data_IF_880499001455
#
_entry.id   IF_880499001455
#
_cell.length_a   1.000
_cell.length_b   1.000
_cell.length_c   1.000
_cell.angle_alpha   90.00
_cell.angle_beta   90.00
_cell.angle_gamma   90.00
#
_symmetry.space_group_name_H-M   'P 1'
#
loop_
_entity.id
_entity.type
_entity.pdbx_description
1 polymer ?
#
# COMPACT_ATOMS: atom_id res chain seq x y z
N UNK A 1 -17.92 -12.28 -28.85
CA UNK A 1 -16.68 -12.57 -27.90
C UNK A 1 -17.17 -11.76 -26.56
N UNK A 2 -17.12 -12.43 -25.59
CA UNK A 2 -17.52 -11.56 -23.89
C UNK A 2 -16.16 -10.47 -24.03
N UNK A 3 -16.79 -8.83 -24.73
CA UNK A 3 -15.67 -7.97 -24.11
C UNK A 3 -15.56 -7.94 -22.42
N UNK A 4 -14.22 -8.67 -22.54
CA UNK A 4 -13.45 -8.72 -20.72
C UNK A 4 -13.69 -7.45 -20.21
N UNK A 5 -14.71 -7.47 -19.27
CA UNK A 5 -14.58 -5.59 -18.48
C UNK A 5 -13.01 -5.35 -17.51
N UNK A 6 -12.42 -4.53 -17.00
CA UNK A 6 -11.60 -4.50 -16.21
C UNK A 6 -12.20 -4.85 -14.68
N UNK A 7 -11.64 -5.69 -13.78
CA UNK A 7 -11.56 -6.31 -12.64
C UNK A 7 -12.04 -4.96 -12.11
N UNK A 8 -11.79 -3.98 -11.99
CA UNK A 8 -11.96 -2.64 -10.94
C UNK A 8 -13.32 -2.32 -11.08
N UNK A 9 -14.20 -2.99 -12.08
CA UNK A 9 -15.60 -2.66 -12.14
C UNK A 9 -16.47 -3.19 -11.01
N UNK A 10 -15.81 -4.19 -10.70
CA UNK A 10 -16.70 -5.23 -9.91
C UNK A 10 -16.61 -4.57 -8.39
N UNK A 11 -15.52 -3.85 -7.99
CA UNK A 11 -15.16 -3.09 -6.91
C UNK A 11 -15.97 -2.08 -6.85
N UNK A 12 -16.29 -0.75 -8.00
CA UNK A 12 -16.89 0.00 -8.16
C UNK A 12 -18.20 -0.42 -8.03
N UNK A 13 -18.64 -1.03 -8.58
CA UNK A 13 -20.03 -1.98 -8.55
C UNK A 13 -20.66 -2.52 -7.15
N UNK A 14 -19.64 -3.10 -6.54
CA UNK A 14 -19.65 -3.68 -5.07
C UNK A 14 -19.78 -1.84 -4.47
N UNK A 15 -19.04 -0.82 -4.23
CA UNK A 15 -18.96 0.17 -3.60
C UNK A 15 -20.13 1.19 -3.38
N UNK A 16 -20.74 0.92 -4.81
CA UNK A 16 -22.31 1.36 -4.87
C UNK A 16 -23.24 0.53 -4.14
N UNK A 17 -23.05 -0.99 -4.36
CA UNK A 17 -23.84 -2.05 -3.33
C UNK A 17 -23.98 -1.39 -2.09
N UNK A 18 -22.99 -1.26 -1.59
CA UNK A 18 -22.73 -1.47 -0.22
C UNK A 18 -23.73 -0.76 0.24
N UNK A 19 -23.68 1.27 -0.72
CA UNK A 19 -24.69 2.11 0.21
C UNK A 19 -25.78 1.70 0.04
N UNK A 20 -26.37 0.98 -0.73
CA UNK A 20 -28.11 0.62 -1.69
C UNK A 20 -28.04 -1.03 -0.78
N UNK A 21 -27.19 -1.51 -0.08
CA UNK A 21 -28.20 -2.76 1.00
C UNK A 21 -27.50 -2.82 2.68
N UNK A 22 -27.97 -3.69 3.14
CA UNK A 22 -28.04 -3.64 4.55
C UNK A 22 -28.17 -4.96 5.07
N UNK A 23 -27.41 -5.31 6.01
CA UNK A 23 -27.40 -6.66 6.75
C UNK A 23 -26.43 -7.24 6.46
N UNK A 24 -27.12 -8.71 6.00
CA UNK A 24 -26.32 -10.01 5.27
C UNK A 24 -25.93 -9.99 3.64
N UNK A 25 -26.90 -9.13 3.05
CA UNK A 25 -26.70 -8.64 1.87
C UNK A 25 -25.29 -7.98 1.92
N UNK A 26 -25.08 -6.86 2.69
CA UNK A 26 -24.13 -5.94 2.24
C UNK A 26 -22.57 -6.81 2.65
N UNK A 27 -22.65 -7.46 3.69
CA UNK A 27 -22.08 -8.95 4.38
C UNK A 27 -21.53 -9.23 3.12
N UNK A 28 -22.16 -9.99 2.30
CA UNK A 28 -22.15 -10.84 1.17
C UNK A 28 -21.46 -9.69 0.20
N UNK A 29 -21.33 -8.45 0.08
CA UNK A 29 -21.03 -7.75 -1.64
C UNK A 29 -19.53 -7.46 -0.82
N UNK A 30 -19.13 -7.29 0.69
CA UNK A 30 -17.74 -6.67 1.23
C UNK A 30 -17.23 -8.33 1.22
N UNK A 31 -17.38 -9.06 1.76
CA UNK A 31 -17.06 -10.35 1.34
C UNK A 31 -17.02 -11.06 0.08
N UNK A 32 -17.45 -10.87 -0.84
CA UNK A 32 -17.75 -11.68 -2.10
C UNK A 32 -17.22 -10.86 -3.14
N UNK A 33 -17.35 -9.83 -3.33
CA UNK A 33 -16.51 -8.78 -3.95
C UNK A 33 -15.21 -8.54 -4.36
N UNK A 34 -14.52 -8.83 -3.37
CA UNK A 34 -12.79 -8.86 -3.57
C UNK A 34 -12.53 -10.38 -4.10
N UNK A 35 -13.03 -11.82 -3.85
CA UNK A 35 -13.30 -12.82 -4.00
C UNK A 35 -13.88 -13.13 -5.84
N UNK A 36 -15.17 -12.35 -6.14
CA UNK A 36 -14.97 -12.11 -7.61
C UNK A 36 -13.80 -11.09 -8.35
N UNK A 37 -13.36 -10.42 -7.84
CA UNK A 37 -12.05 -9.47 -8.30
C UNK A 37 -11.21 -10.49 -8.71
N UNK A 38 -10.42 -10.90 -7.31
CA UNK A 38 -9.85 -12.21 -7.48
C UNK A 38 -9.47 -12.72 -8.90
N UNK A 39 -10.73 -14.03 -8.79
CA UNK A 39 -11.10 -13.95 -10.15
C UNK A 39 -10.93 -13.73 -11.51
N UNK A 40 -11.89 -12.69 -11.47
CA UNK A 40 -11.31 -11.69 -12.33
C UNK A 40 -10.02 -11.26 -13.18
N UNK A 41 -9.56 -11.56 -12.30
CA UNK A 41 -7.88 -10.46 -12.48
C UNK A 41 -7.19 -11.88 -13.51
N UNK A 42 -6.87 -12.92 -12.76
CA UNK A 42 -6.38 -14.38 -13.59
C UNK A 42 -7.35 -14.04 -14.80
N UNK A 43 -8.26 -13.97 -14.74
CA UNK A 43 -8.86 -14.25 -16.28
C UNK A 43 -8.40 -12.91 -17.64
N UNK A 44 -7.81 -12.02 -16.98
CA UNK A 44 -7.19 -11.27 -17.71
C UNK A 44 -5.84 -11.71 -18.58
N UNK A 45 -5.55 -12.31 -19.76
CA UNK A 45 -4.26 -12.21 -20.83
C UNK A 45 -3.98 -11.38 -20.64
N UNK A 46 -2.35 -12.26 -20.88
CA UNK A 46 -1.50 -11.01 -21.05
C UNK A 46 -1.48 -10.22 -22.89
N UNK A 47 -1.30 -8.78 -22.63
CA UNK A 47 -1.17 -7.79 -23.64
C UNK A 47 -2.44 -7.08 -23.33
N UNK A 48 -2.86 -6.30 -24.20
CA UNK A 48 -4.08 -5.19 -24.56
C UNK A 48 -5.46 -6.16 -24.96
N UNK A 49 -6.03 -6.12 -23.93
CA UNK A 49 -7.51 -6.74 -24.06
C UNK A 49 -8.13 -5.92 -24.87
N UNK A 50 -8.73 -4.68 -24.67
CA UNK A 50 -9.93 -3.85 -24.97
C UNK A 50 -8.95 -2.55 -25.65
N UNK A 51 -9.46 -2.22 -26.67
CA UNK A 51 -8.88 -0.75 -27.52
C UNK A 51 -10.34 0.46 -27.66
N UNK A 52 -10.24 1.01 -27.84
CA UNK A 52 -11.11 2.23 -28.46
C UNK A 52 -10.42 3.60 -28.91
N UNK A 53 -10.91 4.35 -29.62
CA UNK A 53 -10.32 5.31 -29.79
C UNK A 53 -11.21 6.46 -29.58
N UNK A 54 -10.01 7.75 -28.80
CA UNK A 54 -11.35 8.73 -28.52
C UNK A 54 -10.21 9.77 -29.13
N UNK A 55 -10.19 10.93 -29.23
CA UNK A 55 -10.04 12.46 -29.22
C UNK A 55 -8.63 12.13 -30.45
N UNK A 56 -8.80 11.00 -31.35
CA UNK A 56 -7.68 10.70 -32.23
C UNK A 56 -6.37 9.71 -31.26
N UNK A 57 -6.34 9.20 -30.39
CA UNK A 57 -5.80 8.69 -29.38
C UNK A 57 -6.56 6.95 -29.28
N UNK A 58 -5.68 5.92 -29.22
CA UNK A 58 -6.03 4.29 -29.18
C UNK A 58 -6.19 4.44 -27.65
N UNK A 59 -6.89 4.18 -26.95
CA UNK A 59 -7.50 4.22 -25.71
C UNK A 59 -7.61 2.60 -25.13
N UNK A 60 -6.36 2.37 -24.08
CA UNK A 60 -6.36 0.91 -23.69
C UNK A 60 -6.89 0.60 -22.42
N UNK A 61 -7.99 0.31 -22.23
CA UNK A 61 -8.77 0.69 -20.47
C UNK A 61 -7.88 -0.99 -19.83
N UNK A 62 -7.66 -1.53 -20.63
CA UNK A 62 -7.42 -2.95 -20.18
C UNK A 62 -5.93 -3.73 -20.59
N UNK A 63 -4.96 -3.57 -19.94
CA UNK A 63 -3.81 -4.42 -20.51
C UNK A 63 -3.31 -5.14 -18.91
N UNK A 64 -3.38 -6.65 -19.71
CA UNK A 64 -2.58 -7.78 -18.59
C UNK A 64 -0.98 -8.01 -18.77
N UNK A 65 -0.51 -8.28 -17.81
CA UNK A 65 0.74 -8.59 -17.51
C UNK A 65 1.18 -9.63 -16.34
N UNK A 66 1.82 -10.36 -16.35
CA UNK A 66 2.63 -10.71 -14.48
C UNK A 66 2.32 -9.74 -13.50
N UNK A 67 3.29 -8.91 -14.07
CA UNK A 67 3.35 -8.08 -13.05
C UNK A 67 2.07 -6.80 -12.34
N UNK A 68 1.18 -6.50 -13.56
CA UNK A 68 -0.12 -6.17 -12.91
C UNK A 68 -1.09 -7.18 -12.31
N UNK A 69 -0.50 -8.55 -12.87
CA UNK A 69 -1.87 -9.00 -11.90
C UNK A 69 -1.52 -9.18 -10.21
N UNK A 70 -0.14 -9.33 -10.42
CA UNK A 70 0.30 -9.44 -9.11
C UNK A 70 0.12 -8.44 -8.34
N UNK A 71 0.16 -7.34 -8.28
CA UNK A 71 -0.35 -6.00 -7.94
C UNK A 71 -2.00 -5.62 -7.57
N UNK A 72 -2.49 -6.19 -8.54
CA UNK A 72 -3.97 -6.60 -8.57
C UNK A 72 -4.62 -7.26 -8.04
N UNK A 73 -4.21 -8.87 -7.60
CA UNK A 73 -3.95 -10.04 -6.62
C UNK A 73 -3.98 -9.53 -5.38
N UNK A 74 -2.64 -8.39 -4.93
CA UNK A 74 -2.84 -8.06 -3.80
C UNK A 74 -3.48 -6.97 -3.51
N UNK A 75 -3.98 -6.26 -4.12
CA UNK A 75 -5.00 -5.36 -3.85
C UNK A 75 -6.55 -5.95 -3.37
N UNK A 76 -6.67 -6.56 -4.54
CA UNK A 76 -7.95 -7.47 -3.98
C UNK A 76 -7.82 -8.14 -2.46
N UNK A 77 -6.72 -9.39 -1.96
CA UNK A 77 -6.51 -9.91 -1.09
C UNK A 77 -6.88 -8.77 -0.03
N UNK A 78 -5.73 -7.76 -0.19
CA UNK A 78 -6.15 -6.83 0.71
C UNK A 78 -7.61 -6.19 1.19
N UNK A 79 -7.93 -6.05 -0.05
CA UNK A 79 -9.60 -5.38 -0.01
C UNK A 79 -10.69 -6.60 0.84
N UNK A 80 -10.39 -7.71 0.51
CA UNK A 80 -10.72 -8.94 1.64
C UNK A 80 -10.54 -9.19 2.77
N UNK A 81 -9.20 -8.72 2.92
CA UNK A 81 -8.54 -9.06 4.65
C UNK A 81 -9.29 -7.67 5.07
N UNK A 82 -9.10 -6.52 4.55
CA UNK A 82 -9.77 -5.45 4.96
C UNK A 82 -11.20 -5.34 5.24
N UNK A 83 -11.92 -5.84 4.10
CA UNK A 83 -13.35 -5.97 4.73
C UNK A 83 -13.89 -6.76 5.80
N UNK A 84 -13.04 -8.15 5.83
CA UNK A 84 -13.33 -9.25 6.35
C UNK A 84 -13.25 -8.39 8.63
N UNK A 85 -11.85 -7.01 8.67
CA UNK A 85 -11.64 -6.92 9.43
C UNK A 85 -12.40 -5.65 9.94
N UNK A 86 -13.24 -4.84 8.86
CA UNK A 86 -14.02 -3.58 9.03
C UNK A 86 -15.79 -3.80 8.82
N UNK A 87 -16.19 -4.97 8.57
CA UNK A 87 -17.87 -4.97 8.01
C UNK A 87 -18.46 -5.05 9.24
N UNK A 88 -18.08 -4.99 10.73
CA UNK A 88 -18.98 -4.98 11.31
C UNK A 88 -18.64 -3.65 12.26
N UNK A 89 -17.53 -3.38 12.32
CA UNK A 89 -16.93 -1.80 12.95
C UNK A 89 -17.31 -0.58 12.25
N UNK A 90 -16.80 -0.43 10.67
CA UNK A 90 -17.21 0.34 10.06
C UNK A 90 -18.39 0.37 9.79
N UNK A 91 -18.60 1.64 9.31
CA UNK A 91 -19.80 2.61 8.81
C UNK A 91 -19.87 2.24 7.13
N UNK A 92 -21.25 2.27 6.19
CA UNK A 92 -21.44 1.59 5.09
C UNK A 92 -20.00 2.47 4.15
N UNK A 93 -20.25 3.84 4.49
CA UNK A 93 -19.61 5.11 3.27
C UNK A 93 -18.40 4.89 3.72
N UNK A 94 -17.71 4.43 4.88
CA UNK A 94 -16.24 4.05 4.83
C UNK A 94 -16.03 2.94 3.94
N UNK A 95 -17.07 1.85 4.15
CA UNK A 95 -16.95 0.85 3.36
C UNK A 95 -16.70 1.00 2.00
N UNK A 96 -17.93 1.17 1.32
CA UNK A 96 -17.79 2.52 -0.04
C UNK A 96 -17.09 2.69 -0.45
N UNK A 97 -16.61 3.71 0.35
CA UNK A 97 -15.28 4.81 -0.36
C UNK A 97 -14.08 3.74 -0.08
N UNK A 98 -13.71 3.05 0.52
CA UNK A 98 -12.61 1.98 0.61
C UNK A 98 -12.53 0.47 -0.48
N UNK A 99 -13.90 0.78 -0.87
CA UNK A 99 -14.05 -0.31 -2.23
C UNK A 99 -13.36 0.76 -3.39
N UNK A 100 -14.28 1.85 -3.65
CA UNK A 100 -14.15 2.71 -4.39
C UNK A 100 -12.63 3.04 -4.48
N UNK A 101 -11.96 3.38 -3.18
CA UNK A 101 -10.11 3.74 -3.49
C UNK A 101 -9.68 2.95 -3.78
N UNK A 102 -10.17 1.13 -3.68
CA UNK A 102 -9.65 -0.16 -4.31
C UNK A 102 -9.21 -0.51 -5.47
N UNK A 103 -10.62 -0.05 -6.07
CA UNK A 103 -10.90 -0.01 -8.06
C UNK A 103 -10.11 0.94 -8.27
N UNK A 104 -10.12 2.20 -8.00
CA UNK A 104 -9.01 2.83 -8.36
C UNK A 104 -7.39 2.49 -8.26
N UNK A 105 -7.10 1.82 -7.61
CA UNK A 105 -5.26 1.26 -7.71
C UNK A 105 -5.74 -0.34 -8.33
N UNK A 106 -6.75 -1.07 -8.47
CA UNK A 106 -6.83 -1.93 -9.46
C UNK A 106 -6.95 -1.67 -10.88
N UNK A 107 -7.27 -0.66 -11.47
CA UNK A 107 -7.76 0.34 -12.54
C UNK A 107 -6.71 0.56 -12.85
N UNK A 108 -5.56 1.09 -11.86
CA UNK A 108 -4.38 1.60 -12.46
C UNK A 108 -3.70 0.78 -12.89
N UNK A 109 -3.44 -0.62 -11.50
CA UNK A 109 -2.70 -1.84 -12.37
C UNK A 109 -3.11 -2.30 -13.64
N UNK A 110 -3.94 -1.77 -14.45
CA UNK A 110 -4.39 -2.77 -15.81
C UNK A 110 -4.50 -1.22 -16.64
N UNK A 111 -4.19 0.04 -16.58
CA UNK A 111 -4.03 0.71 -17.49
C UNK A 111 -3.29 0.65 -18.49
N UNK A 112 -3.10 0.42 -20.03
CA UNK A 112 -2.67 0.23 -20.81
C UNK A 112 -1.62 1.57 -21.41
N UNK A 113 -2.65 2.78 -20.87
CA UNK A 113 -2.55 3.99 -21.70
C UNK A 113 -2.79 5.49 -20.75
N UNK A 114 -2.16 6.21 -20.59
CA UNK A 114 -1.61 7.47 -19.58
C UNK A 114 -2.87 7.81 -19.19
N UNK A 115 -3.77 7.98 -20.11
CA UNK A 115 -5.44 9.07 -20.08
C UNK A 115 -6.05 7.82 -18.88
N UNK A 116 -6.23 6.69 -18.93
CA UNK A 116 -6.67 5.42 -18.09
C UNK A 116 -6.41 5.22 -17.01
N UNK A 117 -4.61 5.35 -16.87
CA UNK A 117 -3.68 5.25 -15.82
C UNK A 117 -4.38 6.93 -15.04
N UNK A 118 -4.33 8.07 -15.63
CA UNK A 118 -4.80 9.09 -14.85
C UNK A 118 -6.27 9.26 -14.03
N UNK A 119 -7.17 9.06 -14.86
CA UNK A 119 -8.41 9.10 -14.37
C UNK A 119 -8.64 8.09 -12.94
N UNK A 120 -7.66 6.94 -13.37
CA UNK A 120 -8.20 5.98 -11.86
C UNK A 120 -7.06 6.42 -10.86
N UNK A 121 -6.06 7.17 -10.81
CA UNK A 121 -4.97 7.62 -10.40
C UNK A 121 -5.71 8.58 -9.20
N UNK A 122 -6.91 9.48 -10.22
CA UNK A 122 -7.02 10.67 -9.41
C UNK A 122 -9.08 10.41 -8.77
N UNK A 123 -9.23 9.05 -9.24
CA UNK A 123 -10.45 8.48 -8.48
C UNK A 123 -9.79 7.59 -7.24
N UNK A 124 -8.73 7.41 -7.34
CA UNK A 124 -8.28 6.61 -6.00
C UNK A 124 -7.77 8.09 -5.02
N UNK A 125 -7.60 9.14 -5.04
CA UNK A 125 -7.17 10.04 -4.78
C UNK A 125 -8.41 10.82 -4.21
N UNK A 126 -9.18 10.81 -4.65
CA UNK A 126 -10.90 11.40 -4.00
C UNK A 126 -11.40 10.88 -3.60
N UNK A 127 -10.74 9.32 -3.59
CA UNK A 127 -11.74 7.91 -2.14
C UNK A 127 -11.20 7.97 -1.60
N UNK A 128 -9.67 7.93 -1.55
CA UNK A 128 -8.70 7.50 -0.06
C UNK A 128 -9.09 8.59 0.79
N UNK A 129 -9.14 10.58 0.21
CA UNK A 129 -9.73 11.28 0.82
C UNK A 129 -11.01 11.07 1.90
N UNK A 130 -12.00 10.69 1.30
CA UNK A 130 -12.87 10.61 1.97
C UNK A 130 -12.54 9.26 2.85
N UNK A 131 -12.02 8.02 2.57
CA UNK A 131 -11.73 7.75 3.64
C UNK A 131 -10.77 7.99 5.32
N UNK A 132 -10.32 9.02 4.89
CA UNK A 132 -9.54 9.88 6.20
C UNK A 132 -10.51 10.48 6.41
N UNK A 133 -11.44 10.77 6.16
CA UNK A 133 -12.35 11.83 6.95
C UNK A 133 -13.75 11.26 7.49
N UNK A 134 -13.41 9.43 7.10
CA UNK A 134 -14.45 8.66 7.98
C UNK A 134 -13.98 8.73 9.27
N UNK A 135 -13.03 9.03 9.96
CA UNK A 135 -11.96 9.42 11.22
C UNK A 135 -13.24 10.28 12.57
N UNK A 136 -13.79 10.82 11.77
CA UNK A 136 -15.25 11.38 12.35
C UNK A 136 -14.43 12.46 13.18
N UNK A 137 -13.15 13.35 13.14
CA UNK A 137 -13.16 13.65 14.24
C UNK A 137 -12.41 15.24 13.85
N UNK A 138 -12.61 16.14 14.23
CA UNK A 138 -12.01 17.35 13.82
C UNK A 138 -10.21 17.52 12.83
N UNK A 139 -9.33 16.46 14.02
CA UNK A 139 -7.84 16.09 13.65
C UNK A 139 -8.15 15.11 11.86
N UNK A 140 -9.28 14.71 11.60
CA UNK A 140 -9.20 13.36 10.55
C UNK A 140 -9.92 14.71 9.61
N UNK A 141 -10.67 15.56 9.82
CA UNK A 141 -11.07 16.51 9.14
C UNK A 141 -10.38 17.84 8.12
N UNK A 142 -9.09 18.09 9.44
CA UNK A 142 -8.06 19.12 9.10
C UNK A 142 -6.99 18.16 8.29
N UNK A 143 -7.24 16.86 8.16
CA UNK A 143 -5.75 15.70 7.69
C UNK A 143 -6.05 15.55 6.63
N UNK A 144 -7.57 15.13 6.21
CA UNK A 144 -8.42 14.99 5.09
C UNK A 144 -7.85 16.22 4.28
N UNK A 145 -7.94 17.70 4.36
CA UNK A 145 -7.79 18.47 3.84
C UNK A 145 -6.97 18.67 3.17
N UNK A 146 -5.39 18.49 3.96
CA UNK A 146 -3.97 18.96 3.75
C UNK A 146 -3.77 17.54 2.81
N UNK A 147 -4.43 16.42 2.76
CA UNK A 147 -4.26 15.18 2.31
C UNK A 147 -4.53 15.75 0.92
N UNK A 148 -5.80 15.60 0.39
CA UNK A 148 -6.34 16.22 -0.28
C UNK A 148 -5.82 17.18 -1.29
N UNK A 149 -5.36 18.14 -0.76
CA UNK A 149 -4.34 19.57 -1.54
C UNK A 149 -2.79 18.82 -1.96
N UNK A 150 -2.30 17.80 -1.39
CA UNK A 150 -1.55 16.70 -1.35
C UNK A 150 -1.34 16.16 -3.15
N UNK A 151 -2.16 15.57 -2.65
CA UNK A 151 -3.38 14.83 -3.93
C UNK A 151 -3.11 15.46 -5.13
N UNK A 152 -4.25 16.52 -5.07
CA UNK A 152 -4.93 16.94 -5.89
C UNK A 152 -3.28 17.97 -6.70
N UNK A 153 -2.53 18.67 -6.05
CA UNK A 153 -1.12 18.91 -6.01
C UNK A 153 -0.04 18.15 -7.04
N UNK A 154 -0.03 16.75 -6.29
CA UNK A 154 0.58 15.52 -7.41
C UNK A 154 -0.26 15.30 -8.18
N UNK A 155 -1.71 15.24 -8.39
CA UNK A 155 -2.37 14.86 -9.58
C UNK A 155 -2.23 15.95 -11.02
N UNK A 156 -2.24 17.34 -10.28
CA UNK A 156 -1.85 18.10 -11.59
C UNK A 156 -0.68 18.20 -12.05
N UNK A 157 0.57 18.30 -11.16
CA UNK A 157 2.09 17.89 -11.65
C UNK A 157 2.32 16.07 -12.65
N UNK A 158 1.72 15.18 -12.26
CA UNK A 158 1.45 14.44 -13.26
C UNK A 158 0.92 14.70 -14.15
N UNK A 159 -0.02 15.49 -14.19
CA UNK A 159 -1.06 15.97 -15.50
C UNK A 159 -0.34 16.65 -16.80
N UNK A 160 0.44 17.56 -15.77
CA UNK A 160 1.39 18.30 -16.23
C UNK A 160 2.45 17.89 -17.22
N UNK A 161 2.85 16.56 -16.78
CA UNK A 161 3.89 15.72 -17.48
C UNK A 161 3.42 14.79 -18.74
N UNK A 162 2.18 14.14 -18.43
CA UNK A 162 1.61 13.23 -18.86
C UNK A 162 0.97 13.72 -20.71
N UNK A 163 0.54 15.55 -20.35
CA UNK A 163 0.34 16.40 -21.81
C UNK A 163 1.19 16.76 -22.23
N UNK A 164 2.54 16.73 -21.54
CA UNK A 164 4.09 17.25 -22.48
C UNK A 164 4.31 15.99 -23.14
N UNK A 165 4.37 14.54 -22.54
CA UNK A 165 4.99 13.76 -23.32
C UNK A 165 4.24 13.37 -24.17
N UNK A 166 2.58 13.43 -24.32
CA UNK A 166 1.18 13.22 -25.72
C UNK A 166 1.80 13.84 -26.95
N UNK A 167 2.02 15.31 -25.96
CA UNK A 167 2.13 16.21 -26.99
C UNK A 167 3.34 16.12 -28.08
N UNK A 168 4.36 15.67 -27.11
CA UNK A 168 6.40 15.40 -27.87
C UNK A 168 5.82 14.07 -28.96
N UNK A 169 5.26 13.18 -28.32
CA UNK A 169 5.42 12.31 -28.53
C UNK A 169 4.44 11.51 -29.67
N UNK A 170 3.35 12.13 -29.52
CA UNK A 170 1.92 11.61 -30.34
C UNK A 170 1.20 10.73 -29.89
N UNK A 171 1.50 9.95 -28.42
CA UNK A 171 1.09 8.32 -27.97
C UNK A 171 0.59 8.72 -26.62
N UNK A 172 -0.01 7.90 -26.33
CA UNK A 172 -0.59 7.53 -25.15
C UNK A 172 -0.12 6.47 -24.25
N UNK A 173 0.21 5.72 -24.79
CA UNK A 173 0.86 4.61 -23.93
C UNK A 173 1.34 4.55 -22.64
N UNK A 174 1.49 3.58 -22.07
CA UNK A 174 2.11 3.48 -20.57
C UNK A 174 3.34 2.82 -21.35
N UNK A 175 4.26 3.30 -21.26
CA UNK A 175 5.56 2.74 -21.36
C UNK A 175 6.89 3.37 -20.70
N UNK A 176 8.26 2.18 -20.38
CA UNK A 176 9.13 2.76 -20.10
C UNK A 176 9.63 4.14 -20.39
N UNK A 177 10.26 4.90 -19.83
CA UNK A 177 11.02 6.19 -20.09
C UNK A 177 11.98 6.68 -19.09
N UNK A 178 13.01 7.73 -18.98
CA UNK A 178 14.10 7.76 -18.05
C UNK A 178 13.48 9.48 -17.95
N UNK A 179 13.14 10.34 -16.89
CA UNK A 179 13.78 12.01 -16.83
C UNK A 179 14.70 12.64 -17.35
N UNK A 180 14.57 13.11 -18.66
CA UNK A 180 15.53 13.83 -19.58
C UNK A 180 15.28 15.08 -19.84
N UNK A 181 13.71 14.89 -19.29
CA UNK A 181 12.97 16.53 -19.82
C UNK A 181 11.88 16.91 -18.77
N UNK A 182 11.63 18.22 -19.22
CA UNK A 182 10.51 18.96 -18.31
C UNK A 182 9.33 18.00 -18.01
N UNK A 183 8.83 17.38 -18.86
CA UNK A 183 7.40 16.82 -18.93
C UNK A 183 7.74 15.20 -18.23
N UNK A 184 9.05 14.46 -18.63
CA UNK A 184 9.41 13.04 -17.89
C UNK A 184 9.25 13.53 -16.53
N UNK A 185 10.16 14.46 -15.82
CA UNK A 185 10.25 15.11 -14.81
C UNK A 185 9.14 15.16 -13.87
N UNK A 186 8.24 15.70 -14.91
CA UNK A 186 6.87 16.07 -14.02
C UNK A 186 5.99 15.05 -13.61
N UNK A 187 6.25 14.19 -14.30
CA UNK A 187 5.72 12.52 -14.58
C UNK A 187 6.08 11.92 -13.13
N UNK A 188 7.72 11.84 -13.28
CA UNK A 188 8.29 11.24 -12.07
C UNK A 188 8.35 12.07 -10.43
N UNK A 189 8.18 13.40 -9.91
CA UNK A 189 8.04 13.65 -9.25
C UNK A 189 6.29 14.25 -8.47
N UNK A 190 5.05 13.51 -9.75
CA UNK A 190 4.07 13.36 -9.19
C UNK A 190 3.89 12.32 -8.47
N UNK A 191 4.35 10.85 -9.30
CA UNK A 191 4.62 9.68 -8.67
C UNK A 191 5.61 10.05 -6.98
N UNK A 192 5.98 10.50 -7.28
CA UNK A 192 6.93 10.69 -5.98
C UNK A 192 5.84 11.18 -4.71
N UNK A 193 5.20 11.98 -4.61
CA UNK A 193 4.16 12.79 -4.16
C UNK A 193 3.82 11.46 -3.64
N UNK A 194 2.63 10.71 -4.60
CA UNK A 194 2.45 9.77 -3.69
C UNK A 194 3.15 8.26 -3.31
N UNK A 195 4.43 8.11 -4.13
CA UNK A 195 5.06 7.92 -3.25
C UNK A 195 5.74 7.66 -1.70
N UNK A 196 5.13 9.16 -1.96
CA UNK A 196 5.21 9.09 -0.36
C UNK A 196 6.66 10.37 -0.11
N UNK A 197 7.58 10.31 -0.90
CA UNK A 197 8.70 10.81 -0.98
C UNK A 197 9.05 12.27 -0.17
N UNK A 198 9.76 12.12 0.52
CA UNK A 198 10.38 13.60 1.37
C UNK A 198 10.60 14.81 0.48
N UNK A 199 10.74 16.18 0.54
CA UNK A 199 10.41 16.47 1.59
C UNK A 199 8.32 16.57 1.61
N UNK A 200 8.14 15.84 1.22
CA UNK A 200 6.84 16.08 0.55
C UNK A 200 5.78 14.77 1.19
N UNK A 201 6.70 14.05 2.06
CA UNK A 201 5.96 13.00 2.84
C UNK A 201 5.17 13.22 3.87
N UNK A 202 5.25 14.47 4.69
CA UNK A 202 4.26 14.68 5.54
C UNK A 202 2.41 13.84 5.67
N UNK A 203 1.87 14.10 4.27
CA UNK A 203 0.40 13.84 3.78
C UNK A 203 0.08 12.21 4.67
N UNK A 204 1.13 11.30 5.18
CA UNK A 204 0.43 10.03 5.14
C UNK A 204 0.85 9.71 6.85
N UNK A 205 1.93 10.50 7.08
CA UNK A 205 2.04 10.13 8.58
C UNK A 205 1.25 11.42 9.43
N UNK A 206 0.45 12.58 8.53
CA UNK A 206 -0.44 13.56 9.32
C UNK A 206 -1.55 12.96 8.87
N UNK A 207 -2.26 12.02 7.90
CA UNK A 207 -3.79 11.21 7.79
C UNK A 207 -4.32 9.83 8.16
N UNK A 208 -2.80 9.11 7.57
CA UNK A 208 -3.38 7.94 8.03
C UNK A 208 -3.98 7.74 9.41
N UNK A 209 -2.91 8.59 10.83
CA UNK A 209 -3.38 7.83 12.09
C UNK A 209 -4.55 9.01 12.35
N UNK A 210 -4.95 9.56 11.90
CA UNK A 210 -6.61 10.30 11.84
C UNK A 210 -7.46 9.48 11.17
N UNK A 211 -7.45 9.11 10.71
CA UNK A 211 -8.23 8.14 10.38
C UNK A 211 -8.80 6.88 11.33
N UNK A 212 -10.22 5.99 10.82
CA UNK A 212 -10.74 5.66 11.61
C UNK A 212 -9.61 4.62 11.66
N UNK A 213 -9.77 3.28 13.15
CA UNK A 213 -9.17 2.19 12.66
C UNK A 213 -9.15 1.03 11.57
N UNK A 214 -10.29 1.24 11.26
CA UNK A 214 -10.42 0.42 9.65
C UNK A 214 -10.06 0.86 8.88
N UNK A 215 -10.63 1.91 8.85
CA UNK A 215 -9.51 3.27 7.30
C UNK A 215 -8.37 3.31 7.16
N UNK A 216 -7.70 3.12 8.59
CA UNK A 216 -6.56 3.69 8.37
C UNK A 216 -5.50 2.09 7.77
N UNK A 217 -6.26 0.61 7.77
CA UNK A 217 -5.88 -0.53 7.80
C UNK A 217 -5.99 -0.27 5.71
N UNK A 218 -6.99 -0.12 5.22
CA UNK A 218 -7.33 0.64 3.93
C UNK A 218 -5.61 1.38 3.26
N UNK A 219 -5.64 2.59 3.78
CA UNK A 219 -4.82 3.31 3.79
C UNK A 219 -3.37 2.91 3.36
N UNK A 220 -2.84 2.30 4.32
CA UNK A 220 -1.65 1.61 4.75
C UNK A 220 -1.39 0.72 3.16
N UNK A 221 -1.94 -0.14 2.24
CA UNK A 221 -2.62 -0.85 1.31
C UNK A 221 -2.19 0.02 -0.20
N UNK A 222 -2.75 0.52 -0.40
CA UNK A 222 -3.09 1.37 -1.93
C UNK A 222 -2.09 2.61 -2.50
N UNK A 223 -2.65 3.57 -1.82
CA UNK A 223 -1.66 4.78 -2.96
C UNK A 223 -0.26 4.88 -3.01
N UNK A 224 0.49 4.22 -1.97
CA UNK A 224 2.34 4.11 -1.89
C UNK A 224 2.80 3.16 -2.99
N UNK A 225 1.40 1.72 -2.62
CA UNK A 225 2.40 0.83 -3.70
C UNK A 225 1.42 0.84 -5.38
N UNK A 226 0.75 1.25 -5.33
CA UNK A 226 0.30 2.06 -7.16
C UNK A 226 1.47 2.95 -7.09
N UNK A 227 1.71 4.07 -6.31
CA UNK A 227 3.35 4.79 -6.97
C UNK A 227 4.44 3.64 -7.41
N UNK A 228 4.40 2.56 -5.93
CA UNK A 228 5.54 1.72 -6.75
C UNK A 228 5.17 0.88 -7.88
N UNK A 229 4.01 0.44 -8.59
CA UNK A 229 3.52 0.06 -9.25
C UNK A 229 3.74 0.61 -10.80
N UNK A 230 3.61 1.82 -10.55
CA UNK A 230 3.80 3.01 -11.53
C UNK A 230 5.44 3.53 -12.11
N UNK A 231 5.71 3.66 -10.72
CA UNK A 231 7.56 3.78 -10.82
C UNK A 231 8.18 2.92 -11.65
N UNK A 232 7.82 1.42 -10.99
CA UNK A 232 8.14 0.28 -12.11
C UNK A 232 7.98 0.08 -13.75
N UNK A 233 6.97 0.59 -13.57
CA UNK A 233 6.34 0.34 -15.69
C UNK A 233 6.86 2.03 -16.08
N UNK A 234 6.73 3.09 -15.38
CA UNK A 234 7.37 3.99 -16.38
C UNK A 234 9.22 4.56 -16.07
N UNK A 235 9.41 3.91 -15.07
CA UNK A 235 10.93 4.50 -14.81
C UNK A 235 11.69 3.51 -14.19
N UNK A 236 11.63 2.01 -15.26
CA UNK A 236 12.57 1.36 -14.05
C UNK A 236 14.44 1.91 -14.78
N UNK A 237 14.99 1.43 -13.58
CA UNK A 237 16.42 2.20 -13.81
C UNK A 237 16.94 3.23 -14.20
N UNK A 238 15.85 4.63 -13.56
CA UNK A 238 15.98 5.88 -13.09
C UNK A 238 17.05 6.00 -11.94
N UNK A 239 18.29 6.94 -12.15
CA UNK A 239 18.99 6.49 -11.56
C UNK A 239 19.19 7.32 -10.12
N UNK A 240 18.15 8.18 -10.12
CA UNK A 240 17.50 9.58 -9.21
C UNK A 240 17.20 8.26 -8.30
N UNK A 241 16.35 7.72 -8.25
CA UNK A 241 15.82 7.22 -7.65
C UNK A 241 16.26 6.18 -6.87
N UNK A 242 17.35 5.94 -6.88
CA UNK A 242 18.57 5.34 -6.06
C UNK A 242 19.08 5.90 -4.49
N UNK A 243 19.08 7.41 -4.88
CA UNK A 243 19.35 8.21 -4.09
C UNK A 243 18.04 8.95 -3.12
N UNK A 244 16.88 9.23 -3.68
CA UNK A 244 15.21 9.25 -3.17
C UNK A 244 15.59 8.43 -2.35
N UNK A 245 14.98 7.03 -2.90
CA UNK A 245 14.66 5.63 -1.93
C UNK A 245 15.83 5.84 -0.73
N UNK A 246 17.26 5.86 -0.74
CA UNK A 246 18.02 6.10 0.66
C UNK A 246 17.37 6.60 1.07
N UNK A 247 17.26 8.19 0.82
CA UNK A 247 16.73 9.55 1.31
C UNK A 247 15.42 8.85 2.27
N UNK A 248 14.34 8.41 1.35
CA UNK A 248 13.10 7.96 2.51
C UNK A 248 13.42 6.80 3.26
N UNK A 249 14.74 5.81 3.02
CA UNK A 249 14.67 4.86 4.48
C UNK A 249 15.18 5.39 5.77
N UNK A 250 16.13 6.19 4.94
CA UNK A 250 16.71 6.85 6.72
C UNK A 250 15.98 8.01 7.40
N UNK A 251 15.20 8.87 6.49
CA UNK A 251 13.60 9.63 7.16
C UNK A 251 12.78 8.95 7.82
N UNK A 252 12.81 7.62 7.24
CA UNK A 252 11.20 7.10 7.46
C UNK A 252 11.73 6.18 9.38
N UNK A 253 13.45 6.00 9.25
CA UNK A 253 13.71 5.45 10.33
C UNK A 253 13.86 6.34 11.75
N UNK A 254 14.63 7.74 11.49
CA UNK A 254 14.56 8.20 12.33
C UNK A 254 13.00 9.26 12.68
N UNK A 255 12.53 9.46 12.35
CA UNK A 255 10.64 10.30 12.27
C UNK A 255 10.52 8.91 13.25
N UNK A 256 10.17 7.29 12.51
CA UNK A 256 9.22 6.54 13.65
C UNK A 256 9.95 6.44 15.01
N UNK A 257 11.25 6.25 14.96
CA UNK A 257 12.00 6.41 16.68
C UNK A 257 11.82 7.37 16.96
N UNK A 258 11.50 8.49 16.53
CA UNK A 258 11.31 9.88 17.51
C UNK A 258 9.33 9.78 18.07
N UNK A 259 8.47 9.06 17.33
CA UNK A 259 7.40 8.85 17.20
C UNK A 259 6.77 8.07 18.27
N UNK A 260 5.53 8.66 19.11
CA UNK A 260 4.77 8.16 20.19
C UNK A 260 3.85 8.03 19.99
N UNK A 261 3.02 7.88 19.22
CA UNK A 261 1.88 7.50 18.73
C UNK A 261 1.64 6.35 17.24
N UNK A 262 0.94 5.01 18.33
CA UNK A 262 1.46 3.99 17.13
C UNK A 262 1.23 3.93 16.03
N UNK A 263 0.00 4.23 15.49
CA UNK A 263 -0.08 4.37 13.50
C UNK A 263 0.74 5.05 13.40
N UNK A 264 1.00 6.67 14.14
CA UNK A 264 2.54 7.42 13.69
C UNK A 264 3.55 6.74 13.39
N UNK A 265 3.74 5.56 14.63
CA UNK A 265 5.07 4.70 14.12
C UNK A 265 5.14 4.31 12.58
N UNK A 266 3.70 3.76 12.81
CA UNK A 266 3.69 2.68 11.28
C UNK A 266 3.71 3.20 10.03
N UNK A 267 2.85 4.62 9.99
CA UNK A 267 3.02 5.33 8.91
C UNK A 267 4.37 5.92 8.29
N UNK A 268 5.18 6.78 9.28
CA UNK A 268 6.79 6.81 8.80
C UNK A 268 7.26 5.24 8.83
N UNK A 269 7.07 4.17 9.36
CA UNK A 269 7.62 3.19 8.48
C UNK A 269 7.59 2.76 6.94
N UNK A 270 5.97 3.37 6.88
CA UNK A 270 5.59 2.69 5.31
C UNK A 270 6.66 3.54 4.18
N UNK A 271 7.12 4.92 4.48
CA UNK A 271 7.86 6.01 4.18
C UNK A 271 9.37 4.98 4.03
N UNK A 272 9.79 4.39 4.83
CA UNK A 272 10.91 3.71 4.63
C UNK A 272 10.70 2.50 3.99
N UNK A 273 10.09 2.07 4.54
CA UNK A 273 9.74 0.75 3.38
C UNK A 273 9.52 1.01 2.03
N UNK A 274 8.76 1.82 1.56
CA UNK A 274 8.81 1.81 -0.02
C UNK A 274 9.74 3.03 -0.36
N UNK A 275 10.95 3.21 0.24
CA UNK A 275 12.45 3.66 0.30
C UNK A 275 13.28 2.19 -0.12
N UNK A 276 12.74 1.10 -0.08
CA UNK A 276 13.89 0.09 -0.13
C UNK A 276 12.54 0.05 -1.37
N UNK A 277 11.54 -0.11 -1.93
CA UNK A 277 11.14 0.14 -3.44
C UNK A 277 11.42 0.38 -4.35
N UNK A 278 11.66 2.02 -4.02
CA UNK A 278 12.04 3.22 -4.76
C UNK A 278 13.48 2.98 -5.43
N UNK A 279 14.38 2.63 -4.10
CA UNK A 279 15.74 2.36 -4.68
C UNK A 279 16.24 1.15 -5.43
N UNK A 280 15.08 -0.22 -5.07
CA UNK A 280 15.06 -1.15 -6.19
C UNK A 280 14.78 -1.07 -7.36
N UNK A 281 13.91 0.14 -7.72
CA UNK A 281 13.09 0.52 -9.35
C UNK A 281 14.31 1.28 -9.63
N UNK A 282 14.92 2.44 -8.68
CA UNK A 282 16.74 3.11 -9.54
C UNK A 282 17.59 2.18 -9.78
N UNK A 283 17.96 0.85 -9.31
CA UNK A 283 18.70 -0.22 -9.50
C UNK A 283 18.37 -0.72 -10.77
N UNK A 284 17.00 -1.08 -11.54
CA UNK A 284 16.44 -1.47 -12.68
C UNK A 284 17.38 -2.57 -13.46
N UNK A 285 17.51 -3.13 -12.58
CA UNK A 285 17.82 -4.74 -12.90
C UNK A 285 16.85 -5.66 -12.98
N UNK A 286 16.10 -6.70 -13.67
CA UNK A 286 15.03 -7.37 -13.30
C UNK A 286 14.92 -8.04 -11.99
N UNK A 287 16.52 -8.36 -11.26
CA UNK A 287 16.23 -8.47 -9.80
C UNK A 287 15.99 -7.79 -8.54
N UNK A 288 16.11 -6.45 -9.67
CA UNK A 288 15.62 -5.31 -8.58
C UNK A 288 14.02 -4.96 -8.32
N UNK A 289 13.87 -5.21 -9.75
CA UNK A 289 12.48 -4.48 -10.17
C UNK A 289 11.34 -5.83 -9.78
N UNK A 290 11.68 -6.81 -9.79
CA UNK A 290 11.08 -8.08 -9.00
C UNK A 290 10.76 -8.49 -7.58
N UNK A 291 11.96 -7.77 -7.03
CA UNK A 291 12.31 -7.11 -5.28
C UNK A 291 11.59 -6.16 -5.05
N UNK A 292 11.32 -4.92 -5.93
CA UNK A 292 10.66 -3.95 -5.86
C UNK A 292 9.00 -4.70 -5.52
N UNK A 293 8.49 -5.25 -6.44
CA UNK A 293 7.31 -5.76 -6.86
C UNK A 293 6.78 -7.25 -5.81
N UNK A 294 7.65 -7.95 -5.25
CA UNK A 294 8.04 -8.66 -4.24
C UNK A 294 7.70 -8.63 -3.17
N UNK A 295 8.43 -6.93 -2.94
CA UNK A 295 8.33 -6.56 -1.55
C UNK A 295 7.21 -5.68 -1.51
N UNK A 296 6.56 -4.92 -2.49
CA UNK A 296 5.33 -4.26 -2.66
C UNK A 296 4.13 -5.27 -1.94
N UNK A 297 4.15 -6.45 -2.34
CA UNK A 297 3.31 -7.50 -2.46
C UNK A 297 3.46 -7.97 -0.70
N UNK A 298 4.54 -8.42 -0.43
CA UNK A 298 4.73 -8.73 1.00
C UNK A 298 4.41 -7.34 2.21
N UNK A 299 4.99 -6.13 1.51
CA UNK A 299 4.38 -4.96 2.61
C UNK A 299 2.76 -4.88 2.60
N UNK A 300 2.26 -5.02 1.78
CA UNK A 300 1.04 -4.78 1.85
C UNK A 300 -0.02 -5.67 3.35
N UNK A 301 0.73 -6.99 3.15
CA UNK A 301 0.27 -7.98 3.95
C UNK A 301 0.58 -7.75 5.21
N UNK A 302 2.08 -7.54 5.74
CA UNK A 302 2.40 -7.35 7.18
C UNK A 302 2.22 -5.85 7.52
N UNK A 303 2.17 -4.36 6.68
CA UNK A 303 1.75 -3.75 7.41
C UNK A 303 0.20 -3.45 7.66
N UNK A 304 -0.94 -3.97 6.80
CA UNK A 304 -2.00 -4.22 6.96
C UNK A 304 -2.31 -4.42 8.59
N UNK A 305 -1.61 -5.88 8.82
CA UNK A 305 -1.69 -6.76 9.92
C UNK A 305 -1.18 -5.77 11.22
N UNK A 306 -0.56 -4.94 10.75
CA UNK A 306 0.44 -3.71 11.96
C UNK A 306 -0.76 -3.16 11.94
N UNK A 307 -1.40 -2.27 10.73
CA UNK A 307 -2.52 -1.69 11.31
C UNK A 307 -3.48 -2.31 11.74
N UNK A 308 -3.83 -3.69 11.70
CA UNK A 308 -5.00 -4.02 12.28
C UNK A 308 -4.88 -4.61 13.55
N UNK A 309 -3.14 -4.49 14.00
CA UNK A 309 -2.98 -4.96 15.49
C UNK A 309 -3.09 -3.72 16.43
N UNK A 310 -2.73 -2.96 15.69
CA UNK A 310 -3.04 -1.07 16.33
C UNK A 310 -4.12 -0.62 16.28
N UNK A 311 -4.93 -0.78 15.21
CA UNK A 311 -6.37 -0.66 15.18
C UNK A 311 -7.36 -1.07 16.14
N UNK A 312 -7.06 -2.53 16.34
CA UNK A 312 -7.44 -3.47 17.46
C UNK A 312 -7.41 -2.47 18.66
N UNK A 313 -6.31 -2.57 19.37
CA UNK A 313 -6.02 -1.65 20.84
C UNK A 313 -6.93 -0.53 20.67
N UNK A 314 -6.35 0.43 19.52
CA UNK A 314 -7.39 1.62 19.37
C UNK A 314 -8.93 1.13 19.70
N UNK A 315 -9.35 0.21 19.09
CA UNK A 315 -10.85 0.44 19.14
C UNK A 315 -11.40 -0.24 20.30
N UNK A 316 -10.54 -0.97 20.68
CA UNK A 316 -10.95 -1.35 22.56
C UNK A 316 -10.56 -0.85 23.75
N UNK A 317 -9.28 0.35 23.53
CA UNK A 317 -9.00 1.37 24.43
C UNK A 317 -9.41 2.70 24.19
N UNK A 318 -9.49 2.94 23.31
CA UNK A 318 -9.43 4.88 22.97
C UNK A 318 -8.28 5.26 22.67
N UNK A 319 -6.77 4.24 23.18
CA UNK A 319 -5.40 4.54 23.32
C UNK A 319 -4.35 4.46 21.92
N UNK A 320 -3.99 5.63 21.42
CA UNK A 320 -3.14 5.63 20.54
C UNK A 320 -1.47 5.86 20.77
N UNK A 321 -1.82 6.34 21.96
CA UNK A 321 -0.29 6.69 22.52
C UNK A 321 1.08 5.34 23.12
N UNK A 322 2.10 5.40 22.86
CA UNK A 322 2.54 4.13 23.52
C UNK A 322 3.17 4.66 25.36
N UNK A 323 2.95 5.86 25.53
CA UNK A 323 2.67 6.25 26.71
C UNK A 323 1.53 6.14 28.01
N UNK A 324 0.35 5.84 27.08
CA UNK A 324 -0.53 5.06 27.81
C UNK A 324 -1.33 3.96 27.70
N UNK A 325 0.00 3.15 27.44
CA UNK A 325 -0.46 1.34 26.54
C UNK A 325 0.27 0.52 27.64
N UNK A 326 0.50 -0.55 27.34
CA UNK A 326 1.48 -1.54 27.95
C UNK A 326 0.30 -2.54 29.00
N UNK A 327 1.11 -3.60 29.09
CA UNK A 327 0.51 -4.65 30.24
C UNK A 327 -0.70 -5.33 29.14
N UNK A 328 -0.77 -4.89 28.01
CA UNK A 328 -1.87 -5.68 26.78
C UNK A 328 -1.87 -7.13 26.61
N UNK A 329 -0.69 -7.80 26.97
CA UNK A 329 -0.70 -9.16 26.54
C UNK A 329 -1.40 -9.74 27.18
N UNK A 330 -1.95 -9.29 28.29
CA UNK A 330 -2.67 -10.38 29.08
C UNK A 330 -3.85 -10.51 28.95
N UNK A 331 -4.45 -9.49 28.53
CA UNK A 331 -5.58 -9.47 27.67
C UNK A 331 -5.92 -9.28 26.11
N UNK A 332 -5.33 -8.48 25.57
CA UNK A 332 -4.94 -9.00 24.38
C UNK A 332 -4.22 -9.63 23.38
N UNK A 333 -4.39 -11.52 24.17
CA UNK A 333 -2.95 -11.84 23.45
C UNK A 333 -2.95 -12.63 22.16
N UNK A 334 -4.19 -12.52 21.19
CA UNK A 334 -4.11 -12.85 19.92
C UNK A 334 -3.61 -11.57 19.28
N UNK A 335 -4.22 -10.46 19.51
CA UNK A 335 -3.51 -9.19 19.02
C UNK A 335 -2.11 -8.96 19.20
N UNK A 336 -2.28 -9.47 20.39
CA UNK A 336 -0.62 -9.03 21.02
C UNK A 336 0.62 -10.04 19.90
N UNK A 337 0.01 -11.24 19.26
CA UNK A 337 0.85 -12.79 18.53
C UNK A 337 0.89 -12.29 17.39
N UNK A 338 -0.27 -11.66 16.88
CA UNK A 338 -0.63 -11.08 15.08
C UNK A 338 0.67 -9.53 14.79
N UNK A 339 0.47 -8.95 16.16
CA UNK A 339 1.24 -7.86 15.90
C UNK A 339 2.42 -7.79 15.77
N UNK A 340 3.19 -9.02 16.68
CA UNK A 340 4.62 -9.70 16.75
C UNK A 340 4.39 -9.85 15.33
N UNK A 341 4.06 -11.08 14.79
CA UNK A 341 4.12 -12.02 13.53
C UNK A 341 4.59 -10.43 12.87
N UNK A 342 3.74 -9.52 12.43
CA UNK A 342 3.76 -8.59 11.62
C UNK A 342 4.95 -7.77 11.66
N UNK A 343 5.33 -7.48 13.02
CA UNK A 343 6.51 -6.89 13.38
C UNK A 343 7.89 -7.54 12.95
N UNK A 344 7.76 -8.62 13.28
CA UNK A 344 9.06 -9.52 12.85
C UNK A 344 9.20 -9.45 11.18
N UNK A 345 8.06 -9.85 10.53
CA UNK A 345 7.67 -9.44 9.08
C UNK A 345 8.34 -8.30 8.40
N UNK A 346 7.89 -7.45 8.82
CA UNK A 346 8.59 -6.01 8.54
C UNK A 346 9.82 -5.85 8.76
N UNK A 347 10.52 -6.36 10.02
CA UNK A 347 11.88 -6.52 10.07
C UNK A 347 12.92 -7.16 9.47
N UNK A 348 12.12 -7.78 8.75
CA UNK A 348 12.70 -9.59 7.87
C UNK A 348 13.29 -10.57 8.37
N UNK A 349 13.16 -10.49 9.47
CA UNK A 349 13.13 -11.80 10.60
C UNK A 349 12.97 -13.06 9.60
N UNK A 350 13.97 -13.81 9.41
CA UNK A 350 14.33 -15.37 8.63
C UNK A 350 12.74 -16.31 8.88
N UNK A 351 12.16 -16.47 7.85
CA UNK A 351 10.76 -17.59 7.85
C UNK A 351 9.89 -16.42 7.83
N UNK A 352 9.83 -15.25 7.37
CA UNK A 352 8.95 -14.22 7.01
C UNK A 352 9.02 -13.30 5.67
N UNK A 353 7.90 -13.43 5.37
CA UNK A 353 7.28 -12.80 4.46
C UNK A 353 8.59 -11.49 3.83
N UNK A 354 8.93 -10.36 5.09
CA UNK A 354 10.29 -9.80 4.88
C UNK A 354 11.25 -9.96 4.44
N UNK A 355 11.46 -10.63 5.01
CA UNK A 355 13.14 -11.41 4.86
C UNK A 355 13.24 -11.68 3.41
N UNK A 356 12.50 -12.49 2.37
CA UNK A 356 12.48 -12.83 1.50
C UNK A 356 12.59 -11.98 0.24
N UNK A 357 12.07 -10.98 0.53
CA UNK A 357 11.80 -9.77 -1.05
C UNK A 357 12.98 -8.74 -0.23
N UNK A 358 13.31 -8.81 1.16
CA UNK A 358 14.02 -7.56 0.96
C UNK A 358 15.59 -8.29 1.01
N UNK A 359 16.01 -9.55 1.08
CA UNK A 359 16.67 -10.11 0.57
C UNK A 359 17.58 -9.57 -1.20
N UNK A 360 16.61 -10.12 -1.94
CA UNK A 360 16.40 -9.49 -3.31
C UNK A 360 16.60 -8.21 -3.93
N UNK A 361 16.11 -7.31 -3.14
CA UNK A 361 16.43 -5.92 -3.30
C UNK A 361 17.98 -5.82 -2.56
N UNK A 362 18.71 -6.49 -1.70
CA UNK A 362 19.92 -6.33 -1.22
C UNK A 362 20.91 -7.15 -1.93
N UNK A 363 20.32 -8.23 -2.33
CA UNK A 363 21.29 -9.06 -3.32
C UNK A 363 21.75 -8.08 -4.64
N UNK A 364 19.89 -7.44 -5.15
CA UNK A 364 20.29 -6.75 -6.84
C UNK A 364 20.83 -5.21 -6.43
N UNK A 365 21.70 -4.98 -5.78
CA UNK A 365 22.94 -3.92 -5.11
C UNK A 365 24.18 -4.50 -5.15
N UNK A 366 24.01 -5.57 -5.06
CA UNK A 366 25.63 -6.51 -4.26
C UNK A 366 26.00 -6.84 -5.70
N UNK A 367 25.40 -7.36 -6.74
CA UNK A 367 25.16 -7.94 -7.81
C UNK A 367 25.45 -6.83 -8.95
N UNK A 368 25.43 -5.75 -9.05
CA UNK A 368 25.67 -4.25 -9.04
C UNK A 368 26.85 -4.11 -8.81
N UNK A 369 27.36 -4.72 -7.77
CA UNK A 369 28.48 -3.59 -7.43
C UNK A 369 28.58 -2.25 -6.66
N UNK A 370 26.98 -2.14 -6.49
CA UNK A 370 26.54 -0.72 -5.38
C UNK A 370 27.08 -0.97 -4.02
N UNK A 371 28.04 -1.16 -3.40
CA UNK A 371 28.98 -1.62 -2.14
C UNK A 371 28.07 -0.63 -1.02
N UNK A 372 27.81 0.93 -1.02
CA UNK A 372 27.63 1.91 -0.48
C UNK A 372 26.11 1.46 0.02
N UNK A 373 25.13 1.08 -1.60
CA UNK A 373 23.88 1.15 -1.42
C UNK A 373 23.21 -0.24 -0.43
N UNK A 374 24.21 -1.21 -0.70
CA UNK A 374 23.66 -2.71 -0.55
C UNK A 374 23.85 -2.48 1.21
N UNK A 375 25.21 -1.82 1.79
CA UNK A 375 25.54 -1.34 3.24
C UNK A 375 24.26 -0.42 3.58
N UNK A 376 23.91 0.17 3.32
CA UNK A 376 22.81 1.39 3.80
C UNK A 376 21.28 0.69 3.75
N UNK A 377 21.65 -0.31 2.49
CA UNK A 377 19.96 -0.76 3.07
C UNK A 377 20.33 -1.98 4.09
N UNK A 378 21.21 -2.63 4.29
CA UNK A 378 21.57 -3.66 5.87
C UNK A 378 21.45 -2.91 7.25
N UNK A 379 22.03 -1.94 6.85
CA UNK A 379 21.90 -0.87 8.02
C UNK A 379 20.48 -0.16 8.34
N UNK A 380 19.57 -0.27 7.41
CA UNK A 380 18.50 0.21 7.31
C UNK A 380 17.29 -0.84 7.58
N UNK A 381 17.65 -1.89 7.52
CA UNK A 381 16.79 -3.39 8.10
C UNK A 381 16.95 -3.07 9.51
N UNK A 382 17.96 -3.11 10.22
CA UNK A 382 18.40 -3.27 11.28
C UNK A 382 17.31 -1.61 11.83
N UNK A 383 17.86 -0.96 11.45
CA UNK A 383 16.77 0.41 12.14
C UNK A 383 15.36 -0.14 11.81
N UNK A 384 14.59 -0.78 10.98
CA UNK A 384 13.29 -1.27 10.89
C UNK A 384 13.20 -1.77 12.15
N UNK A 385 14.07 -2.81 12.26
CA UNK A 385 13.67 -3.65 13.51
C UNK A 385 13.65 -3.40 14.75
N UNK A 386 14.21 -1.76 15.38
CA UNK A 386 14.10 -0.37 16.16
C UNK A 386 12.85 -0.47 16.57
N UNK A 387 12.51 -0.03 15.61
CA UNK A 387 11.30 0.91 15.10
C UNK A 387 9.86 0.06 15.36
N UNK A 388 10.30 -0.76 14.56
CA UNK A 388 8.89 -1.67 14.20
C UNK A 388 8.78 -3.29 14.74
N UNK A 389 9.94 -3.41 14.70
CA UNK A 389 10.29 -4.83 15.17
C UNK A 389 10.13 -5.11 16.73
N UNK A 390 11.10 -3.95 17.84
CA UNK A 390 10.77 -3.80 18.95
C UNK A 390 10.03 -2.58 19.42
N UNK A 391 10.34 -1.62 19.09
CA UNK A 391 9.22 -0.52 19.91
C UNK A 391 7.87 -0.69 19.83
N UNK A 392 7.18 -1.14 18.45
CA UNK A 392 6.19 -0.90 18.85
C UNK A 392 5.15 -2.11 19.53
N UNK A 393 5.76 -3.56 19.38
CA UNK A 393 5.10 -4.20 19.98
C UNK A 393 5.80 -4.52 22.29
N UNK A 394 6.56 -3.71 21.84
CA UNK A 394 7.25 -3.51 23.30
C UNK A 394 6.10 -2.75 23.98
N UNK A 395 5.95 -1.03 23.34
CA UNK A 395 5.73 -0.02 24.17
C UNK A 395 4.02 -0.55 24.08
N UNK A 396 3.33 -1.59 22.90
CA UNK A 396 1.84 -1.24 23.11
C UNK A 396 1.22 -2.48 23.81
N UNK A 397 2.44 -3.55 24.08
CA UNK A 397 2.04 -4.62 24.44
C UNK A 397 2.53 -5.21 25.71
N UNK A 398 3.95 -5.09 26.27
CA UNK A 398 4.46 -5.29 27.00
C UNK A 398 5.28 -4.61 28.36
N UNK A 399 5.75 -3.36 28.00
CA UNK A 399 5.59 -2.09 28.75
C UNK A 399 5.17 -2.17 30.02
N UNK A 400 5.57 -1.17 30.66
CA UNK A 400 4.77 -0.98 32.18
C UNK A 400 3.31 -0.75 32.14
N UNK A 401 2.85 -1.94 33.24
CA UNK A 401 1.03 -2.18 33.24
C UNK A 401 0.88 -0.78 33.29
N UNK A 402 -0.45 -0.63 32.19
CA UNK A 402 -1.13 0.44 32.18
C UNK A 402 -2.55 0.75 32.69
N UNK A 403 -2.72 -0.47 33.40
CA UNK A 403 -3.67 -1.12 34.47
C UNK A 403 -5.38 -0.95 33.70
N UNK A 404 -4.77 -0.78 32.21
CA UNK A 404 -5.94 -1.11 31.14
C UNK A 404 -6.26 -2.88 31.04
N UNK A 405 -7.43 -3.50 30.93
CA UNK A 405 -8.57 -3.94 31.06
C UNK A 405 -9.13 -4.76 29.72
N UNK A 406 -8.99 -4.30 28.74
CA UNK A 406 -9.85 -4.29 27.64
C UNK A 406 -9.62 -5.93 27.27
N UNK A 407 -10.80 -6.71 26.39
CA UNK A 407 -10.89 -7.32 25.81
C UNK A 407 -10.51 -7.89 24.89
N UNK A 408 -10.04 -8.99 23.72
CA UNK A 408 -9.46 -9.28 22.64
C UNK A 408 -10.09 -8.55 21.52
N UNK A 409 -9.80 -8.48 20.55
CA UNK A 409 -10.44 -8.23 19.30
C UNK A 409 -11.57 -8.57 18.83
N UNK A 410 -12.77 -8.12 18.19
CA UNK A 410 -13.91 -8.76 18.04
C UNK A 410 -13.55 -9.79 16.84
N UNK A 411 -14.62 -11.13 16.93
CA UNK A 411 -14.34 -12.34 15.91
C UNK A 411 -13.60 -12.00 14.75
N UNK A 412 -14.15 -10.90 14.05
CA UNK A 412 -13.64 -10.51 12.27
C UNK A 412 -12.31 -9.85 12.75
N UNK A 413 -12.06 -8.94 13.10
CA UNK A 413 -10.64 -8.52 13.53
C UNK A 413 -9.61 -9.49 13.44
N UNK A 414 -9.64 -10.49 14.28
CA UNK A 414 -9.38 -11.49 15.09
C UNK A 414 -9.01 -11.85 14.09
N UNK A 415 -9.89 -13.01 13.24
CA UNK A 415 -10.01 -13.76 11.73
C UNK A 415 -8.91 -13.16 10.61
N UNK A 416 -9.20 -12.27 10.52
CA UNK A 416 -8.49 -11.14 9.48
C UNK A 416 -6.78 -10.85 9.67
N UNK A 417 -6.52 -10.37 11.12
CA UNK A 417 -5.23 -10.70 11.49
C UNK A 417 -5.07 -12.28 11.26
N UNK A 418 -5.18 -13.18 11.79
CA UNK A 418 -5.11 -14.08 11.65
C UNK A 418 -4.71 -15.26 10.29
N UNK A 419 -5.52 -14.18 8.95
CA UNK A 419 -5.31 -14.34 8.05
C UNK A 419 -3.97 -14.38 7.29
N UNK A 420 -3.65 -12.77 8.40
CA UNK A 420 -2.38 -12.27 7.44
C UNK A 420 -1.23 -12.43 8.21
N UNK A 421 -1.82 -12.85 9.55
CA UNK A 421 -0.28 -13.34 10.12
C UNK A 421 0.28 -15.03 9.08
N UNK A 422 -0.86 -15.75 9.13
CA UNK A 422 -0.66 -16.85 8.29
C UNK A 422 -0.07 -16.34 6.71
N UNK A 423 -0.34 -15.71 5.83
CA UNK A 423 0.30 -15.16 4.87
C UNK A 423 1.24 -14.71 5.42
N UNK A 424 1.95 -13.74 6.13
CA UNK A 424 3.09 -13.65 6.64
C UNK A 424 4.17 -14.72 7.03
N UNK A 425 3.88 -15.72 7.30
CA UNK A 425 4.37 -16.64 7.40
C UNK A 425 4.32 -17.83 6.41
N UNK A 426 3.62 -18.13 5.66
CA UNK A 426 3.60 -18.75 4.40
C UNK A 426 4.18 -18.48 2.99
N UNK A 427 4.64 -17.21 3.09
CA UNK A 427 4.99 -16.09 1.92
C UNK A 427 6.79 -16.78 2.55
N UNK A 428 6.97 -16.62 3.63
CA UNK A 428 8.22 -16.82 4.37
C UNK A 428 9.01 -17.99 4.64
N UNK A 429 7.92 -19.03 4.73
CA UNK A 429 8.67 -20.29 4.93
C UNK A 429 8.72 -20.91 2.94
N UNK A 430 7.64 -20.10 2.47
CA UNK A 430 7.19 -20.92 1.00
C UNK A 430 7.55 -19.73 0.21
N UNK A 431 8.55 -19.23 -0.33
CA UNK A 431 8.52 -17.77 -0.81
C UNK A 431 8.56 -18.07 -2.76
N UNK A 432 8.46 -19.64 -3.26
CA UNK A 432 8.25 -19.58 -4.46
C UNK A 432 6.47 -19.54 -4.71
N UNK A 433 5.68 -19.29 -3.41
CA UNK A 433 4.57 -19.25 -3.77
C UNK A 433 4.04 -17.28 -4.37
N UNK A 434 5.38 -16.38 -4.37
CA UNK A 434 5.29 -15.50 -4.59
C UNK A 434 6.11 -15.40 -5.67
N UNK A 435 7.51 -15.73 -5.62
CA UNK A 435 8.11 -16.14 -6.44
C UNK A 435 7.72 -16.61 -8.52
N UNK A 436 6.91 -17.45 -8.69
CA UNK A 436 6.16 -17.49 -9.27
C UNK A 436 4.95 -16.59 -10.03
N UNK A 437 5.01 -15.89 -9.15
CA UNK A 437 3.86 -14.72 -9.77
C UNK A 437 4.97 -13.72 -10.14
N UNK A 438 6.21 -13.25 -10.51
CA UNK A 438 6.82 -12.34 -10.59
C UNK A 438 7.18 -12.59 -12.30
N UNK A 439 7.38 -11.33 -13.03
CA UNK A 439 7.63 -11.49 -14.00
C UNK A 439 9.24 -11.81 -14.46
#
# INVERSE_FOLDING_TARGET
MIELISPAYILIAAAILIGLTQGYLRTAIVLGAPLLTLVAIWLVPDGVVTTFSFLGYQIEPLEGSPLRRLFATIFATMVFGGGLYAFRQARWYELSAAYAYAAGAVGVSFAGDLITFFLYWEFMALFSTIVVWCGGTPGARAAGIRYAIMHLLGGIILKVGILGVVISTGSVDVRPMLATDFSTWMILIGLLINAAAPPVSAWLSDAYPEASPTGSVFLSAFTTKTAVLALIMLFPGEPVLIGVGLYMVVYGIIYALLENDARRILAYSIINQVGFMVCAVGIGTQMALNGAAAHAFAHIIYKALLFMSAGAVIYRTGKGKCTELGGLFRTMPLTAVCGIIGALAISGFPLTSGFTTKTMISQAAADQSLVTVYFLLAAASAGVFLHAGIKFPWFVFFQRDSGLRPKDAPWNMSAAMVLFSGLCLLIGIFPQLLYNFLP
#
